data_IF_362843692165
#
_entry.id   IF_362843692165
#
_cell.length_a   1.000
_cell.length_b   1.000
_cell.length_c   1.000
_cell.angle_alpha   90.00
_cell.angle_beta   90.00
_cell.angle_gamma   90.00
#
_symmetry.space_group_name_H-M   'P 1'
#
loop_
_entity.id
_entity.type
_entity.pdbx_description
1 polymer ?
#
# COMPACT_ATOMS: atom_id res chain seq x y z
N UNK A 1 -8.55 25.78 -10.79
CA UNK A 1 -7.21 25.18 -10.94
C UNK A 1 -6.73 23.89 -9.76
N UNK A 2 -6.47 24.49 -8.50
CA UNK A 2 -6.37 23.51 -7.32
C UNK A 2 -7.63 22.82 -6.49
N UNK A 3 -8.94 23.74 -6.68
CA UNK A 3 -10.43 23.02 -6.64
C UNK A 3 -11.21 21.97 -7.54
N UNK A 4 -10.68 22.51 -9.13
CA UNK A 4 -10.76 21.45 -10.12
C UNK A 4 -10.29 20.04 -10.01
N UNK A 5 -9.02 20.29 -9.54
CA UNK A 5 -7.93 19.23 -9.57
C UNK A 5 -8.37 18.25 -8.25
N UNK A 6 -9.25 18.71 -7.00
CA UNK A 6 -9.92 17.96 -6.03
C UNK A 6 -11.05 17.42 -6.40
N UNK A 7 -11.76 18.46 -7.07
CA UNK A 7 -12.92 17.42 -8.13
C UNK A 7 -12.71 16.58 -8.90
N UNK A 8 -11.60 16.17 -9.05
CA UNK A 8 -10.97 15.41 -9.84
C UNK A 8 -10.44 13.90 -9.51
N UNK A 9 -10.64 14.42 -7.70
CA UNK A 9 -10.23 13.29 -7.00
C UNK A 9 -8.16 13.17 -6.72
N UNK A 10 -7.92 14.51 -7.57
CA UNK A 10 -6.48 14.71 -6.61
C UNK A 10 -6.14 15.61 -4.59
N UNK A 11 -6.05 15.27 -4.12
CA UNK A 11 -5.71 15.24 -2.91
C UNK A 11 -5.09 16.66 -2.86
N UNK A 12 -4.79 17.21 -3.92
CA UNK A 12 -3.47 18.32 -4.02
C UNK A 12 -3.81 19.46 -2.78
N UNK A 13 -5.14 19.58 -2.06
CA UNK A 13 -5.19 20.43 -0.36
C UNK A 13 -4.31 20.15 0.52
N UNK A 14 -4.03 18.65 0.78
CA UNK A 14 -3.21 18.40 1.74
C UNK A 14 -1.92 18.64 2.20
N UNK A 15 -1.38 19.68 0.35
CA UNK A 15 0.31 20.17 0.58
C UNK A 15 -0.21 21.59 0.87
N UNK A 16 -0.97 22.39 1.62
CA UNK A 16 -0.72 23.46 2.43
C UNK A 16 -0.87 24.60 1.31
N UNK A 17 -1.24 24.47 0.23
CA UNK A 17 -0.90 25.58 -0.77
C UNK A 17 0.24 25.48 -1.74
N UNK A 18 1.15 24.13 -1.17
CA UNK A 18 2.63 24.15 -2.35
C UNK A 18 1.58 23.86 -3.81
N UNK A 19 1.73 24.99 -4.54
CA UNK A 19 0.81 24.36 -6.11
C UNK A 19 2.46 23.58 -6.80
N UNK A 20 3.61 23.52 -6.65
CA UNK A 20 4.82 22.50 -7.19
C UNK A 20 4.07 21.05 -6.75
N UNK A 21 4.84 21.24 -5.52
CA UNK A 21 3.79 19.47 -5.20
C UNK A 21 2.39 18.76 -5.94
N UNK A 22 1.70 19.49 -5.85
CA UNK A 22 0.38 19.69 -6.25
C UNK A 22 0.36 19.30 -8.24
N UNK A 23 1.57 19.92 -8.88
CA UNK A 23 1.50 19.45 -10.14
C UNK A 23 2.13 18.04 -10.03
N UNK A 24 3.20 17.81 -9.16
CA UNK A 24 3.98 16.91 -9.69
C UNK A 24 2.83 15.75 -9.31
N UNK A 25 2.18 15.76 -7.62
CA UNK A 25 1.41 14.64 -7.34
C UNK A 25 0.26 13.94 -8.71
N UNK A 26 0.05 15.32 -9.37
CA UNK A 26 -1.67 15.22 -10.49
C UNK A 26 -0.64 14.53 -11.69
N UNK A 27 0.79 14.97 -12.36
CA UNK A 27 1.49 14.44 -12.69
C UNK A 27 1.96 12.56 -12.76
N UNK A 28 2.25 12.56 -11.39
CA UNK A 28 2.57 10.88 -11.15
C UNK A 28 1.02 10.16 -11.04
N UNK A 29 -0.27 10.81 -10.10
CA UNK A 29 -0.98 9.79 -10.42
C UNK A 29 -1.76 9.78 -11.99
N UNK A 30 -1.54 10.62 -13.23
CA UNK A 30 -1.89 10.06 -14.46
C UNK A 30 -0.81 9.12 -14.99
N UNK A 31 0.61 9.34 -14.76
CA UNK A 31 1.77 8.44 -15.12
C UNK A 31 1.18 7.08 -14.90
N UNK A 32 0.74 6.33 -13.26
CA UNK A 32 0.49 5.50 -12.79
C UNK A 32 -1.20 5.02 -13.59
N UNK A 33 -1.79 5.72 -13.43
CA UNK A 33 -3.42 5.88 -14.47
C UNK A 33 -2.82 4.61 -15.83
N UNK A 34 -1.54 5.35 -16.21
CA UNK A 34 -1.23 4.50 -17.95
C UNK A 34 -0.42 3.66 -17.65
N UNK A 35 0.24 3.52 -16.48
CA UNK A 35 0.87 1.78 -16.01
C UNK A 35 0.11 0.57 -16.46
N UNK A 36 0.49 -0.64 -17.28
CA UNK A 36 -0.29 -1.53 -17.24
C UNK A 36 -0.11 -2.55 -15.58
N UNK A 37 -1.13 -3.61 -16.05
CA UNK A 37 -1.71 -4.63 -14.95
C UNK A 37 -0.09 -5.16 -14.43
N UNK A 38 0.75 -5.88 -15.60
CA UNK A 38 2.21 -5.74 -15.04
C UNK A 38 3.08 -4.99 -14.74
N UNK A 39 3.18 -3.69 -14.85
CA UNK A 39 3.70 -2.52 -14.52
C UNK A 39 3.35 -2.24 -13.11
N UNK A 40 2.30 -2.85 -12.34
CA UNK A 40 2.01 -2.39 -11.04
C UNK A 40 2.63 -3.56 -10.47
N UNK A 41 2.22 -4.87 -11.18
CA UNK A 41 2.23 -5.84 -10.31
C UNK A 41 3.93 -6.03 -9.94
N UNK A 42 4.66 -5.62 -10.61
CA UNK A 42 6.07 -5.29 -10.97
C UNK A 42 6.47 -4.40 -9.73
N UNK A 43 5.96 -3.11 -9.63
CA UNK A 43 6.12 -2.26 -8.24
C UNK A 43 5.91 -2.83 -7.37
N UNK A 44 5.00 -3.58 -7.39
CA UNK A 44 4.18 -3.96 -5.74
C UNK A 44 5.52 -5.58 -5.40
N UNK A 45 5.79 -5.90 -6.88
CA UNK A 45 6.83 -7.02 -5.59
C UNK A 45 8.20 -6.17 -5.59
N UNK A 46 8.19 -5.34 -6.37
CA UNK A 46 10.15 -4.44 -5.73
C UNK A 46 9.79 -3.70 -4.54
N UNK A 47 8.24 -3.55 -3.86
CA UNK A 47 8.48 -3.36 -2.51
C UNK A 47 8.42 -4.38 -1.35
N UNK A 48 8.20 -5.88 -2.23
CA UNK A 48 8.85 -7.25 -1.06
C UNK A 48 7.63 -7.55 -0.58
N UNK A 49 6.30 -7.46 -1.62
CA UNK A 49 4.72 -8.33 -1.02
C UNK A 49 4.98 -9.00 -2.00
N UNK A 50 4.38 -10.25 -2.01
CA UNK A 50 3.84 -11.21 -2.78
C UNK A 50 3.19 -11.00 -4.27
N UNK A 51 3.05 -11.69 -5.03
CA UNK A 51 2.43 -11.51 -5.97
C UNK A 51 0.95 -11.83 -5.74
N UNK A 52 0.14 -11.27 -6.12
CA UNK A 52 -1.17 -11.84 -6.10
C UNK A 52 -2.08 -11.99 -7.02
N UNK A 53 -2.49 -12.98 -7.66
CA UNK A 53 -3.32 -13.07 -8.41
C UNK A 53 -4.35 -12.50 -8.33
N UNK A 54 -5.19 -12.65 -7.61
CA UNK A 54 -6.60 -12.58 -7.46
C UNK A 54 -6.45 -10.49 -7.22
N UNK A 55 -5.48 -9.92 -7.12
CA UNK A 55 -5.25 -8.54 -7.61
C UNK A 55 -5.99 -8.13 -8.07
N UNK A 56 -6.76 -6.95 -8.45
CA UNK A 56 -7.28 -6.22 -9.61
C UNK A 56 -6.36 -5.18 -9.89
N UNK A 57 -6.19 -4.86 -11.33
CA UNK A 57 -5.50 -3.54 -11.43
C UNK A 57 -5.77 -2.47 -11.01
N UNK A 58 -6.84 -1.84 -11.46
CA UNK A 58 -7.30 -0.77 -10.06
C UNK A 58 -7.18 -0.28 -8.33
N UNK A 59 -6.76 -2.09 -7.90
CA UNK A 59 -6.73 -1.98 -6.86
C UNK A 59 -5.37 -1.62 -6.75
N UNK A 60 -4.16 -1.80 -7.52
CA UNK A 60 -2.61 -2.06 -7.40
C UNK A 60 -2.50 -0.66 -7.90
N UNK A 61 -3.34 0.42 -8.72
CA UNK A 61 -3.15 1.41 -8.66
C UNK A 61 -3.77 2.66 -8.11
N UNK A 62 -4.36 2.13 -7.30
CA UNK A 62 -4.91 3.31 -6.04
C UNK A 62 -3.63 3.21 -4.68
N UNK A 63 -3.55 1.76 -5.18
CA UNK A 63 -2.30 1.43 -3.71
C UNK A 63 -1.13 2.50 -4.23
N UNK A 64 -0.59 2.67 -5.12
CA UNK A 64 0.68 2.93 -5.97
C UNK A 64 0.09 4.46 -5.59
N UNK A 65 -0.94 5.23 -6.16
CA UNK A 65 -1.54 6.15 -5.75
C UNK A 65 -1.25 7.49 -4.42
N UNK A 66 -1.67 6.41 -3.31
CA UNK A 66 -1.82 6.56 -2.14
C UNK A 66 -0.20 6.44 -1.49
N UNK A 67 0.47 5.54 -2.27
CA UNK A 67 2.07 5.71 -1.74
C UNK A 67 2.60 7.11 -2.43
N UNK A 68 2.30 7.26 -3.62
CA UNK A 68 3.18 8.64 -4.17
C UNK A 68 2.53 9.74 -3.34
N UNK A 69 1.03 9.91 -2.82
CA UNK A 69 0.52 11.14 -2.41
C UNK A 69 1.64 10.80 -0.83
N UNK A 70 1.66 10.02 0.32
CA UNK A 70 2.44 9.70 1.26
C UNK A 70 3.90 10.11 1.21
N UNK A 71 4.42 9.51 -0.06
CA UNK A 71 5.41 10.29 -0.56
C UNK A 71 6.20 11.75 -0.49
N UNK A 72 5.10 12.52 -0.45
CA UNK A 72 4.70 13.70 -0.73
C UNK A 72 4.78 14.64 0.26
N UNK A 73 3.58 14.37 0.97
CA UNK A 73 2.81 14.41 2.23
C UNK A 73 3.65 15.62 2.99
N UNK A 74 3.55 16.71 3.46
CA UNK A 74 4.72 17.08 4.40
C UNK A 74 4.23 16.29 5.87
N UNK A 75 5.40 16.40 6.75
CA UNK A 75 5.20 15.58 7.69
C UNK A 75 4.18 15.34 8.55
N UNK A 76 3.38 16.91 9.12
CA UNK A 76 2.36 17.37 9.83
C UNK A 76 1.42 15.99 8.94
N UNK A 77 0.70 16.40 7.40
CA UNK A 77 -0.29 15.79 6.90
C UNK A 77 -0.15 14.22 7.27
N UNK A 78 1.20 13.99 6.68
CA UNK A 78 1.83 12.06 6.76
C UNK A 78 0.89 12.00 8.62
N UNK A 79 1.61 12.27 9.52
CA UNK A 79 1.62 12.41 11.04
C UNK A 79 -0.44 11.82 11.07
N UNK A 80 -1.11 13.08 10.66
CA UNK A 80 -2.32 13.28 10.50
C UNK A 80 -3.20 11.61 9.45
N UNK A 81 -2.52 11.30 9.04
CA UNK A 81 -3.25 10.11 8.09
C UNK A 81 -2.22 8.89 8.69
N UNK A 82 -2.07 8.90 9.76
CA UNK A 82 -1.42 7.60 10.45
C UNK A 82 -2.78 7.50 11.79
N UNK A 83 -2.39 9.04 12.22
CA UNK A 83 -3.65 8.95 13.43
C UNK A 83 -5.23 8.41 12.59
N UNK A 84 -5.36 8.74 11.70
CA UNK A 84 -6.42 8.46 10.94
C UNK A 84 -7.24 7.16 11.02
N UNK A 85 -6.00 6.48 10.97
CA UNK A 85 -5.78 4.91 10.91
C UNK A 85 -5.95 4.12 11.98
N UNK A 86 -5.51 4.61 13.35
CA UNK A 86 -5.37 4.17 14.60
C UNK A 86 -3.76 4.10 14.63
N UNK A 87 -2.97 4.61 13.88
CA UNK A 87 -1.68 4.17 13.86
C UNK A 87 -0.83 4.84 14.77
N UNK A 88 0.18 5.00 15.62
CA UNK A 88 0.88 5.66 16.60
C UNK A 88 1.24 6.76 16.12
N UNK A 89 1.12 7.88 16.50
CA UNK A 89 1.00 9.32 16.28
C UNK A 89 2.68 9.61 16.11
N UNK A 90 3.36 8.97 16.39
CA UNK A 90 4.93 9.12 16.58
C UNK A 90 5.53 10.38 17.89
N UNK A 91 4.48 10.20 18.56
CA UNK A 91 4.46 11.10 19.90
C UNK A 91 5.63 10.92 20.52
N UNK A 92 5.79 9.31 21.18
CA UNK A 92 7.01 9.15 21.65
C UNK A 92 8.38 8.68 21.26
N UNK A 93 8.35 9.30 19.85
CA UNK A 93 9.82 8.99 19.81
C UNK A 93 10.57 10.55 19.72
N UNK A 94 11.16 10.71 21.05
CA UNK A 94 11.90 12.03 21.19
C UNK A 94 13.28 12.10 20.74
N UNK A 95 14.10 10.80 19.98
CA UNK A 95 15.11 10.41 19.39
C UNK A 95 15.55 10.10 18.05
N UNK A 96 14.05 9.74 17.55
CA UNK A 96 14.08 9.23 15.91
C UNK A 96 14.94 10.03 14.89
N UNK A 97 15.71 9.81 13.77
CA UNK A 97 16.05 10.74 12.75
C UNK A 97 14.20 10.94 12.03
N UNK A 98 14.05 11.91 11.78
CA UNK A 98 13.25 12.37 10.99
C UNK A 98 12.72 11.45 10.06
N UNK A 99 13.60 11.44 9.10
CA UNK A 99 13.87 10.41 7.98
C UNK A 99 13.24 9.29 7.85
N UNK A 100 14.06 8.68 9.44
CA UNK A 100 13.32 7.21 9.66
C UNK A 100 11.66 6.78 10.24
N UNK A 101 11.69 8.29 10.87
CA UNK A 101 10.20 8.34 11.39
C UNK A 101 9.32 9.14 9.90
N UNK A 102 9.35 9.05 9.16
CA UNK A 102 9.18 9.21 7.82
C UNK A 102 9.02 8.21 7.42
N UNK A 103 9.80 7.04 7.03
CA UNK A 103 9.77 5.96 6.63
C UNK A 103 8.82 4.49 7.54
N UNK A 104 9.45 4.69 8.58
CA UNK A 104 8.29 4.04 9.25
C UNK A 104 6.74 4.28 9.57
N UNK A 105 6.23 5.69 9.40
CA UNK A 105 4.64 6.21 8.80
C UNK A 105 4.41 5.48 7.51
N UNK A 106 5.14 6.19 6.44
CA UNK A 106 4.60 5.71 5.07
C UNK A 106 4.57 3.54 5.04
N UNK A 107 5.17 2.98 5.94
CA UNK A 107 5.33 1.84 5.68
C UNK A 107 4.40 1.34 6.71
N UNK A 108 3.99 2.07 8.08
CA UNK A 108 2.72 1.45 8.83
C UNK A 108 1.66 1.75 7.94
N UNK A 109 1.24 3.33 7.02
CA UNK A 109 0.23 3.09 6.16
C UNK A 109 -0.13 2.13 5.20
N UNK A 110 0.97 1.73 4.31
CA UNK A 110 0.98 0.81 3.79
C UNK A 110 0.99 -0.71 4.09
N UNK A 111 0.99 -1.12 5.45
CA UNK A 111 0.73 -2.04 6.24
C UNK A 111 -0.72 -2.11 6.19
N UNK A 112 -0.72 -0.75 6.68
CA UNK A 112 -2.67 -0.97 7.00
C UNK A 112 -3.66 -1.08 5.77
N UNK A 113 -3.50 -0.21 4.71
CA UNK A 113 -3.88 -0.60 3.60
C UNK A 113 -3.97 -1.93 3.10
N UNK A 114 -2.98 -3.12 2.97
CA UNK A 114 -2.83 -4.08 2.60
C UNK A 114 -3.81 -5.27 3.54
N UNK A 115 -3.93 -4.63 5.00
CA UNK A 115 -4.43 -5.91 5.65
C UNK A 115 -6.11 -5.32 5.80
N UNK A 116 -5.96 -4.36 5.38
CA UNK A 116 -8.34 -3.77 5.01
C UNK A 116 -8.39 -4.73 3.33
N UNK A 117 -7.21 -4.59 2.44
CA UNK A 117 -6.97 -5.41 1.16
C UNK A 117 -7.31 -6.68 1.35
N UNK A 118 -6.75 -7.51 2.32
CA UNK A 118 -7.12 -8.88 2.51
C UNK A 118 -7.84 -9.34 3.16
N UNK A 119 -8.49 -8.23 3.92
CA UNK A 119 -9.69 -8.65 5.12
C UNK A 119 -10.76 -8.82 3.78
N UNK A 120 -10.88 -7.78 2.89
CA UNK A 120 -12.04 -7.86 1.68
C UNK A 120 -12.14 -9.02 1.21
N UNK A 121 -10.69 -10.04 0.81
CA UNK A 121 -10.72 -10.83 0.38
C UNK A 121 -10.66 -12.63 1.13
N UNK A 122 -11.33 -12.37 2.63
CA UNK A 122 -11.66 -13.10 3.05
C UNK A 122 -9.93 -14.06 3.90
N UNK A 123 -8.93 -13.14 4.07
CA UNK A 123 -7.77 -13.83 4.30
C UNK A 123 -7.86 -13.37 6.19
N UNK A 124 -8.82 -12.67 7.03
CA UNK A 124 -9.05 -12.60 8.26
C UNK A 124 -7.69 -11.51 8.57
N UNK A 125 -7.23 -10.93 7.92
CA UNK A 125 -5.90 -9.83 7.83
C UNK A 125 -5.81 -8.75 8.81
N UNK A 126 -7.20 -8.26 9.55
CA UNK A 126 -7.56 -7.34 10.47
C UNK A 126 -7.24 -8.08 11.74
N UNK A 127 -7.89 -8.97 11.93
CA UNK A 127 -7.77 -10.20 13.13
C UNK A 127 -6.30 -10.40 14.21
N UNK A 128 -5.71 -11.00 12.34
CA UNK A 128 -4.43 -10.94 12.45
C UNK A 128 -3.93 -9.92 12.81
N UNK A 129 -3.52 -8.61 12.27
CA UNK A 129 -3.24 -7.68 13.17
C UNK A 129 -2.01 -7.54 12.35
N UNK A 130 -1.03 -8.38 11.62
CA UNK A 130 0.37 -8.11 11.16
C UNK A 130 0.36 -8.39 9.82
N UNK A 131 0.60 -7.21 9.20
CA UNK A 131 0.72 -7.57 7.29
C UNK A 131 1.62 -8.66 7.16
N UNK A 132 2.72 -8.42 7.40
CA UNK A 132 4.38 -9.04 7.08
C UNK A 132 3.50 -10.77 7.33
N UNK A 133 3.33 -11.23 8.35
CA UNK A 133 2.55 -12.69 8.74
C UNK A 133 1.37 -12.81 7.62
N UNK A 134 0.37 -12.34 7.68
CA UNK A 134 -0.77 -12.34 6.23
C UNK A 134 0.24 -11.91 4.78
N UNK A 135 0.97 -11.38 4.32
CA UNK A 135 2.27 -11.38 3.31
C UNK A 135 3.06 -13.05 3.03
N UNK A 136 3.20 -13.48 4.09
CA UNK A 136 3.94 -15.02 4.22
C UNK A 136 2.49 -15.91 3.72
N UNK A 137 1.37 -15.72 4.40
CA UNK A 137 0.45 -16.56 4.53
C UNK A 137 -0.15 -16.64 2.90
N UNK A 138 0.10 -15.07 2.30
CA UNK A 138 -0.40 -15.05 0.72
C UNK A 138 0.45 -16.03 0.14
N UNK A 139 1.96 -15.38 0.33
CA UNK A 139 2.88 -16.20 -0.55
C UNK A 139 2.46 -17.59 -0.70
N UNK A 140 2.36 -18.46 0.56
CA UNK A 140 2.01 -19.85 0.38
C UNK A 140 0.86 -20.35 -0.25
N UNK A 141 -0.16 -19.62 -0.03
CA UNK A 141 -1.70 -20.01 -0.57
C UNK A 141 -1.23 -19.85 -1.99
N UNK A 142 -0.85 -18.97 -2.77
CA UNK A 142 -0.57 -18.39 -4.22
C UNK A 142 0.35 -20.03 -4.58
N UNK A 143 1.49 -20.24 -3.67
CA UNK A 143 2.44 -21.35 -4.34
C UNK A 143 1.75 -22.60 -4.24
N UNK A 144 0.86 -22.82 -3.15
CA UNK A 144 -0.01 -24.39 -3.30
C UNK A 144 -1.02 -23.69 -4.32
N UNK A 145 -1.84 -22.99 -4.79
CA UNK A 145 -2.50 -22.54 -5.70
C UNK A 145 -1.96 -22.99 -7.32
N UNK A 146 -0.75 -22.59 -6.89
CA UNK A 146 0.15 -22.50 -8.60
C UNK A 146 0.14 -24.29 -8.81
N UNK A 147 0.77 -25.32 -7.45
CA UNK A 147 1.23 -26.47 -7.51
C UNK A 147 -0.25 -27.25 -8.11
N UNK A 148 0.03 -28.53 -9.18
CA UNK A 148 -1.00 -28.91 -9.50
C UNK A 148 -1.84 -30.29 -8.69
N UNK A 149 -2.71 -31.00 -8.50
CA UNK A 149 -3.52 -31.80 -7.28
C UNK A 149 -2.81 -32.52 -7.35
N UNK A 150 -1.44 -33.24 -8.31
CA UNK A 150 -0.06 -34.74 -8.30
C UNK A 150 0.64 -34.30 -7.28
N UNK A 151 1.39 -32.53 -7.42
CA UNK A 151 2.55 -32.28 -6.28
C UNK A 151 2.01 -31.80 -4.89
N UNK A 152 -0.02 -31.14 -4.74
CA UNK A 152 -0.19 -31.07 -4.05
C UNK A 152 -0.55 -32.04 -2.74
N UNK A 153 -0.86 -33.26 -3.45
CA UNK A 153 -1.16 -34.32 -2.73
C UNK A 153 0.48 -35.34 -2.10
N UNK A 154 1.34 -34.63 -2.81
CA UNK A 154 2.61 -35.23 -2.74
C UNK A 154 3.65 -34.31 -1.40
N UNK A 155 3.15 -32.69 -1.46
CA UNK A 155 3.55 -31.67 -0.84
C UNK A 155 2.59 -32.40 1.29
N UNK A 156 1.30 -32.99 0.90
CA UNK A 156 0.56 -32.82 1.78
C UNK A 156 0.60 -34.22 2.62
N UNK A 157 1.48 -34.84 2.26
CA UNK A 157 2.14 -36.29 2.43
C UNK A 157 0.75 -37.42 2.47
N UNK A 158 0.30 -37.31 1.38
CA UNK A 158 -1.18 -38.31 0.90
C UNK A 158 0.04 -39.89 0.34
N UNK A 159 0.56 -40.78 1.22
CA UNK A 159 0.50 -41.83 0.34
C UNK A 159 -0.83 -42.82 -0.07
#
# INVERSE_FOLDING_TARGET
>A
RLREWEEQGFPVSLFGGDYHKAVELVKEYKSISTMSKKGLEKWYKNIGYPEEKDADRSELEQLYKKVRLWEMLPMEALRKECARIGGPTGQEATSQDEKELRADLKLQLFKQERLIAWEARGFHALRIGNADTVAQMIRQYEHFRAMGDAEFRKACGGT
#
